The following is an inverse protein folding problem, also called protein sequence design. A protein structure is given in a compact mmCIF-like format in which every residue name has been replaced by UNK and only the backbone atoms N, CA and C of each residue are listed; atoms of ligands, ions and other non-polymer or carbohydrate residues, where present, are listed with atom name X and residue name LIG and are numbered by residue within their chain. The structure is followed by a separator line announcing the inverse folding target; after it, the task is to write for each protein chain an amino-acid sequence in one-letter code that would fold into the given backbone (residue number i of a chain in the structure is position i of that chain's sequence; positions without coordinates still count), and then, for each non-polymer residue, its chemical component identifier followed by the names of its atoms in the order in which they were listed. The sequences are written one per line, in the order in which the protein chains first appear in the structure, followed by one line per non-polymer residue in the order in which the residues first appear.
data_IF_501117060388
#
_entry.id   IF_501117060388
#
_cell.length_a   1.000
_cell.length_b   1.000
_cell.length_c   1.000
_cell.angle_alpha   90.00
_cell.angle_beta   90.00
_cell.angle_gamma   90.00
#
_symmetry.space_group_name_H-M   'P 1'
#
loop_
_entity.id
_entity.type
_entity.pdbx_description
1 polymer ?
#
# COMPACT_ATOMS: atom_id res chain seq x y z
N UNK A 1 -1.09 -5.10 -15.91
CA UNK A 1 -0.38 -4.77 -15.75
C UNK A 1 -0.07 -4.07 -17.47
N UNK A 2 0.40 -2.64 -17.65
CA UNK A 2 0.61 -2.28 -18.97
C UNK A 2 1.96 -2.39 -19.12
N UNK A 3 2.45 -2.76 -20.10
CA UNK A 3 4.06 -3.13 -20.33
C UNK A 3 4.68 -1.70 -21.37
N UNK A 4 4.20 -0.82 -20.98
CA UNK A 4 5.06 0.35 -21.64
C UNK A 4 5.87 1.29 -20.75
N UNK A 5 7.30 0.48 -21.24
CA UNK A 5 8.11 1.38 -21.04
C UNK A 5 7.89 2.73 -21.73
N UNK A 6 8.65 4.04 -21.66
CA UNK A 6 8.64 4.80 -21.96
C UNK A 6 9.07 5.09 -23.49
N UNK A 7 8.86 6.00 -23.62
CA UNK A 7 9.65 6.12 -25.63
C UNK A 7 10.72 6.73 -25.27
N UNK A 8 11.47 7.14 -24.65
CA UNK A 8 12.95 7.48 -24.25
C UNK A 8 13.95 5.89 -23.77
N UNK A 9 13.15 5.36 -23.12
CA UNK A 9 13.80 4.13 -22.53
C UNK A 9 13.47 2.83 -23.90
N UNK A 10 12.46 3.02 -24.48
CA UNK A 10 12.60 2.47 -25.47
C UNK A 10 14.12 2.36 -26.87
N UNK A 11 13.97 3.83 -26.95
CA UNK A 11 15.02 4.18 -27.81
C UNK A 11 16.43 3.79 -26.91
N UNK A 12 16.52 4.27 -25.63
CA UNK A 12 17.68 3.63 -25.22
C UNK A 12 17.86 2.48 -25.19
N UNK A 13 17.08 1.32 -24.72
CA UNK A 13 16.89 -0.10 -25.06
C UNK A 13 17.87 -1.02 -26.47
N UNK A 14 17.20 0.07 -27.72
CA UNK A 14 17.42 -0.02 -28.48
C UNK A 14 19.22 0.21 -29.53
N UNK A 15 19.55 0.73 -28.38
CA UNK A 15 21.14 1.30 -28.73
C UNK A 15 21.90 0.18 -28.47
N UNK A 16 23.06 0.35 -29.57
CA UNK A 16 23.82 -0.80 -28.91
C UNK A 16 24.88 -0.48 -27.94
N UNK A 17 24.96 0.42 -28.08
CA UNK A 17 25.54 0.88 -26.56
C UNK A 17 24.81 2.22 -26.01
N UNK A 18 24.47 1.97 -24.21
CA UNK A 18 24.11 3.12 -23.50
C UNK A 18 25.09 3.59 -22.37
N UNK A 19 25.25 5.10 -22.59
CA UNK A 19 26.06 5.09 -21.13
C UNK A 19 24.93 5.52 -19.78
N UNK A 20 24.25 4.83 -20.05
CA UNK A 20 22.69 5.50 -19.23
C UNK A 20 22.58 4.14 -18.34
N UNK A 21 22.17 3.98 -16.97
CA UNK A 21 22.00 3.12 -16.31
C UNK A 21 20.85 3.25 -15.47
N UNK A 22 20.09 2.29 -15.58
CA UNK A 22 18.87 2.34 -14.56
C UNK A 22 19.35 2.25 -12.88
N UNK A 23 18.54 3.59 -12.00
CA UNK A 23 18.78 3.09 -10.69
C UNK A 23 17.25 2.68 -10.25
N UNK A 24 18.17 1.92 -8.80
CA UNK A 24 16.48 1.50 -8.63
C UNK A 24 16.77 2.70 -7.41
N UNK A 25 15.30 3.55 -6.90
CA UNK A 25 15.33 4.37 -6.26
C UNK A 25 13.82 3.34 -4.86
N UNK A 26 14.59 3.75 -3.43
CA UNK A 26 13.09 3.00 -2.74
C UNK A 26 13.01 4.18 -1.57
N UNK A 27 11.46 4.20 -1.03
CA UNK A 27 10.96 4.95 -0.57
C UNK A 27 10.46 3.82 0.88
N UNK A 28 10.67 4.23 1.81
CA UNK A 28 10.28 3.49 3.10
C UNK A 28 9.67 4.46 3.92
N UNK A 29 8.37 4.28 3.72
CA UNK A 29 7.60 4.72 4.90
C UNK A 29 7.29 4.21 5.90
N UNK A 30 7.57 4.57 7.15
CA UNK A 30 7.87 4.53 8.21
C UNK A 30 6.44 4.64 9.49
N UNK A 31 6.06 3.57 9.61
CA UNK A 31 5.11 3.93 10.24
C UNK A 31 4.59 3.88 11.69
N UNK A 32 4.03 4.49 12.57
CA UNK A 32 3.68 4.34 13.60
C UNK A 32 3.26 2.68 14.28
N UNK A 33 3.26 2.32 15.51
CA UNK A 33 2.44 1.29 15.89
C UNK A 33 0.69 1.37 15.79
N UNK A 34 0.01 2.26 15.29
CA UNK A 34 -1.30 2.81 15.36
C UNK A 34 -1.28 2.59 13.51
N UNK A 35 -0.05 2.43 12.95
CA UNK A 35 -0.34 2.67 10.95
C UNK A 35 -0.25 3.83 10.35
N UNK A 36 -0.06 5.12 11.67
CA UNK A 36 -0.02 6.33 10.55
C UNK A 36 1.58 6.58 10.39
N UNK A 37 1.74 7.60 8.92
CA UNK A 37 2.88 7.77 8.28
C UNK A 37 3.56 8.67 9.16
N UNK A 38 4.80 8.39 9.79
CA UNK A 38 5.71 9.52 10.12
C UNK A 38 6.57 10.13 9.73
N UNK A 39 7.48 8.90 8.76
CA UNK A 39 8.33 10.13 7.21
C UNK A 39 8.79 8.94 6.57
N UNK A 40 8.98 9.28 5.83
CA UNK A 40 9.24 8.87 4.20
C UNK A 40 11.07 8.76 4.22
N UNK A 41 11.57 7.74 4.14
CA UNK A 41 13.65 7.46 3.86
C UNK A 41 13.88 7.24 2.90
N UNK A 42 14.54 8.15 1.89
CA UNK A 42 14.83 8.07 0.53
C UNK A 42 16.12 7.56 0.05
N UNK A 43 16.50 6.49 -0.84
CA UNK A 43 17.26 5.59 -1.00
C UNK A 43 17.56 5.26 -2.38
N UNK A 44 18.71 5.64 -3.02
CA UNK A 44 19.02 5.02 -4.40
C UNK A 44 19.92 4.51 -4.26
N UNK A 45 20.09 3.04 -4.97
CA UNK A 45 21.21 2.06 -5.32
C UNK A 45 22.07 2.70 -6.35
N UNK A 46 22.63 3.84 -6.10
CA UNK A 46 23.79 3.88 -6.24
C UNK A 46 25.10 4.57 -5.36
N UNK A 47 26.45 4.96 -6.04
CA UNK A 47 27.22 5.81 -5.63
C UNK A 47 27.15 6.88 -4.76
N UNK A 48 26.36 7.69 -6.03
CA UNK A 48 26.22 9.20 -5.76
C UNK A 48 24.56 9.83 -5.55
N UNK A 49 24.30 10.53 -4.61
CA UNK A 49 22.73 11.13 -4.82
C UNK A 49 22.19 10.99 -5.82
N UNK A 50 21.20 11.18 -6.15
CA UNK A 50 20.30 11.32 -7.36
C UNK A 50 18.93 12.41 -6.60
N UNK A 51 18.99 13.32 -7.15
CA UNK A 51 17.37 14.06 -7.25
C UNK A 51 16.26 13.70 -8.13
N UNK A 52 14.98 13.27 -7.55
CA UNK A 52 14.07 12.94 -9.13
C UNK A 52 13.14 13.47 -8.57
N UNK A 53 12.59 14.33 -9.27
CA UNK A 53 11.35 14.80 -8.58
C UNK A 53 10.84 16.24 -7.52
N UNK A 54 12.24 16.50 -7.41
CA UNK A 54 12.56 17.75 -6.34
C UNK A 54 12.86 16.75 -5.49
N UNK A 55 12.38 15.63 -4.93
CA UNK A 55 13.41 14.88 -3.88
C UNK A 55 14.84 14.30 -3.98
N UNK A 56 15.56 14.31 -3.16
CA UNK A 56 16.59 13.72 -2.91
C UNK A 56 16.61 12.58 -1.97
N UNK A 57 17.45 12.05 -2.97
CA UNK A 57 17.44 10.03 -2.57
C UNK A 57 19.06 9.80 -2.03
N UNK A 58 19.38 9.82 -0.76
CA UNK A 58 20.76 9.43 -0.16
C UNK A 58 21.12 8.04 -0.72
N UNK A 59 22.65 7.99 -1.74
CA UNK A 59 23.38 7.04 -1.90
C UNK A 59 23.17 6.07 -0.95
N UNK A 60 22.70 4.85 -1.23
CA UNK A 60 22.69 3.21 -0.35
C UNK A 60 22.57 2.29 -0.93
N UNK A 61 23.57 1.07 -0.55
CA UNK A 61 23.59 0.29 -0.63
C UNK A 61 23.45 -1.07 -0.53
N UNK A 62 21.90 -1.36 -1.32
CA UNK A 62 21.09 -2.09 -1.04
C UNK A 62 20.56 -3.20 -2.37
N UNK A 63 20.52 -5.03 -2.11
CA UNK A 63 19.96 -5.62 -3.16
C UNK A 63 18.56 -6.60 -2.84
N UNK A 64 18.65 -6.36 -4.17
CA UNK A 64 16.95 -7.17 -4.46
C UNK A 64 17.21 -8.46 -4.72
N UNK A 65 16.28 -9.70 -4.09
CA UNK A 65 16.79 -11.00 -4.45
C UNK A 65 15.04 -11.57 -4.90
N UNK A 66 14.46 -12.04 -5.42
CA UNK A 66 13.38 -12.73 -5.52
C UNK A 66 13.43 -14.15 -5.23
N UNK A 67 12.55 -14.47 -4.36
CA UNK A 67 13.07 -16.05 -3.90
C UNK A 67 11.92 -16.72 -4.05
N UNK A 68 11.35 -17.51 -4.57
CA UNK A 68 10.48 -18.76 -4.98
C UNK A 68 10.61 -19.92 -4.33
N UNK A 69 10.07 -20.84 -4.01
CA UNK A 69 10.08 -21.86 -3.82
C UNK A 69 8.76 -22.70 -4.28
N UNK A 70 8.93 -23.92 -4.96
CA UNK A 70 7.75 -24.25 -5.75
C UNK A 70 6.91 -24.98 -4.24
N UNK A 71 5.50 -24.36 -4.28
CA UNK A 71 4.14 -24.28 -3.65
C UNK A 71 4.39 -23.13 -2.56
N UNK A 72 5.00 -22.17 -2.80
CA UNK A 72 5.22 -20.84 -2.02
C UNK A 72 4.60 -19.57 -2.27
N UNK A 73 4.35 -19.05 -1.89
CA UNK A 73 4.28 -17.44 -2.75
C UNK A 73 5.75 -17.05 -2.68
N UNK A 74 5.69 -16.30 -3.60
CA UNK A 74 7.07 -15.77 -4.14
C UNK A 74 7.39 -14.15 -3.25
N UNK A 75 8.39 -14.30 -2.63
CA UNK A 75 8.72 -13.19 -1.84
C UNK A 75 10.12 -12.37 -2.35
N UNK A 76 9.56 -10.78 -2.49
CA UNK A 76 10.74 -10.07 -2.74
C UNK A 76 11.11 -9.53 -1.35
N UNK A 77 12.52 -10.05 -1.50
CA UNK A 77 14.15 -9.68 0.00
C UNK A 77 14.60 -8.52 -0.22
N UNK A 78 14.60 -7.10 0.07
CA UNK A 78 15.56 -6.24 0.49
C UNK A 78 16.42 -6.14 1.39
N UNK A 79 17.87 -6.34 0.73
CA UNK A 79 18.83 -6.69 1.85
C UNK A 79 19.69 -5.05 1.88
N UNK A 80 20.02 -4.11 2.90
CA UNK A 80 20.32 -2.40 3.05
C UNK A 80 21.76 -2.91 4.12
N UNK A 81 22.21 -2.19 3.56
CA UNK A 81 23.89 -1.93 4.70
C UNK A 81 23.37 -0.47 4.68
N UNK A 82 23.23 -0.02 6.28
CA UNK A 82 22.63 0.83 7.25
C UNK A 82 23.88 1.49 8.13
N UNK A 83 24.86 1.97 7.43
CA UNK A 83 26.38 2.08 8.58
C UNK A 83 26.06 3.39 9.48
N UNK A 84 24.98 4.03 8.79
CA UNK A 84 24.37 5.56 9.46
C UNK A 84 23.61 4.80 10.50
N UNK A 85 22.81 3.62 10.83
CA UNK A 85 22.32 3.27 11.66
C UNK A 85 20.53 3.96 11.62
N UNK A 86 20.03 4.65 10.83
CA UNK A 86 19.04 5.58 10.66
C UNK A 86 17.70 4.67 10.35
N UNK A 87 18.13 3.49 9.48
CA UNK A 87 16.61 2.38 9.32
C UNK A 87 16.59 1.62 10.31
N UNK A 88 18.03 1.10 10.83
CA UNK A 88 17.60 0.34 12.35
C UNK A 88 17.31 1.15 13.59
N UNK A 89 17.66 2.19 13.87
CA UNK A 89 16.98 3.06 14.93
C UNK A 89 15.48 3.29 14.59
N UNK A 90 15.14 3.09 13.45
CA UNK A 90 13.37 3.83 12.73
C UNK A 90 12.77 2.29 13.25
N UNK A 91 13.29 1.22 12.80
CA UNK A 91 12.67 -0.11 13.05
C UNK A 91 12.73 -0.20 14.61
N UNK A 92 13.53 -0.01 15.50
CA UNK A 92 13.53 -0.21 16.86
C UNK A 92 12.24 0.77 17.29
N UNK A 93 12.15 2.04 16.91
CA UNK A 93 11.11 2.80 17.08
C UNK A 93 9.67 2.57 16.93
N UNK A 94 9.55 2.28 16.29
CA UNK A 94 8.41 1.85 15.50
C UNK A 94 7.85 0.31 15.42
N UNK A 95 8.47 -0.36 16.15
CA UNK A 95 7.39 -1.25 16.07
C UNK A 95 7.98 -2.66 15.51
N UNK A 96 9.74 -2.44 15.10
CA UNK A 96 10.41 -3.88 14.08
C UNK A 96 10.54 -3.56 13.13
N UNK A 97 9.94 -2.73 12.27
CA UNK A 97 9.63 -2.52 11.14
C UNK A 97 8.59 -3.46 10.04
N UNK A 98 7.69 -4.04 10.62
CA UNK A 98 6.64 -5.16 10.03
C UNK A 98 5.15 -4.00 9.91
N UNK A 99 5.22 -3.90 8.65
CA UNK A 99 3.66 -2.92 7.98
C UNK A 99 4.27 -1.78 7.63
N UNK A 100 5.70 -1.42 7.57
CA UNK A 100 6.17 -0.57 6.90
C UNK A 100 5.96 -0.54 5.15
N UNK A 101 5.38 0.73 4.45
CA UNK A 101 5.32 0.57 3.22
C UNK A 101 6.23 0.63 2.50
N UNK A 102 6.83 -0.20 1.56
CA UNK A 102 7.90 0.15 0.39
C UNK A 102 7.71 0.50 -0.74
N UNK A 103 8.07 1.78 -1.55
CA UNK A 103 7.79 2.10 -2.75
C UNK A 103 8.93 1.97 -3.71
N UNK A 104 9.06 1.18 -4.60
CA UNK A 104 10.06 0.80 -5.46
C UNK A 104 10.16 1.73 -6.63
N UNK A 105 10.63 2.19 -6.88
CA UNK A 105 10.85 3.39 -8.31
C UNK A 105 12.32 2.85 -9.01
N UNK A 106 12.01 2.51 -10.33
CA UNK A 106 13.02 2.36 -11.08
C UNK A 106 12.78 3.90 -11.97
N UNK A 107 14.37 4.63 -12.19
CA UNK A 107 14.54 5.45 -12.67
C UNK A 107 15.76 5.12 -13.76
N UNK A 108 15.72 5.75 -14.79
CA UNK A 108 16.71 6.13 -16.14
C UNK A 108 17.54 7.50 -15.95
N UNK A 109 19.14 7.40 -15.44
CA UNK A 109 19.75 8.56 -15.02
C UNK A 109 19.77 9.24 -16.43
N UNK A 110 19.47 8.97 -17.46
CA UNK A 110 19.77 9.90 -18.80
C UNK A 110 18.64 10.78 -18.64
N UNK A 111 17.61 10.64 -18.09
CA UNK A 111 16.31 11.16 -18.40
C UNK A 111 15.32 11.29 -16.84
N UNK A 112 15.68 11.85 -15.88
CA UNK A 112 15.35 12.27 -14.38
C UNK A 112 14.41 13.06 -14.37
N UNK A 113 13.95 13.71 -15.45
CA UNK A 113 12.73 14.93 -15.10
C UNK A 113 11.33 13.99 -16.26
N UNK A 114 11.68 12.38 -16.70
CA UNK A 114 10.85 11.84 -17.08
C UNK A 114 9.94 11.10 -15.83
N UNK A 115 8.44 10.59 -15.93
CA UNK A 115 7.77 9.85 -15.21
C UNK A 115 8.63 8.35 -14.94
N UNK A 116 8.63 7.94 -13.74
CA UNK A 116 9.34 6.42 -13.31
C UNK A 116 8.88 5.16 -14.69
N UNK A 117 9.85 4.67 -15.13
CA UNK A 117 9.86 3.52 -15.68
C UNK A 117 8.84 2.54 -14.90
N UNK A 118 8.96 2.42 -13.77
CA UNK A 118 8.12 1.32 -12.97
C UNK A 118 8.43 1.83 -11.66
N UNK A 119 6.72 1.48 -10.85
CA UNK A 119 6.55 2.20 -9.68
C UNK A 119 5.83 1.09 -9.16
N UNK A 120 6.38 0.04 -7.77
CA UNK A 120 5.85 -0.85 -7.33
C UNK A 120 5.89 -0.90 -5.88
N UNK A 121 4.46 -1.13 -5.26
CA UNK A 121 4.38 -0.74 -3.69
C UNK A 121 4.04 -1.82 -2.54
N UNK A 122 4.94 -2.14 -2.11
CA UNK A 122 4.87 -3.13 -1.49
C UNK A 122 4.49 -2.90 0.45
N UNK A 123 4.54 -4.02 0.91
CA UNK A 123 3.82 -3.64 2.54
C UNK A 123 5.04 -4.83 3.07
N UNK A 124 5.93 -4.43 3.83
CA UNK A 124 6.56 -5.27 4.77
C UNK A 124 6.34 -6.68 5.37
N UNK A 125 5.84 -7.70 5.54
CA UNK A 125 5.46 -8.83 5.74
C UNK A 125 6.80 -9.59 7.11
N UNK A 126 7.94 -9.21 7.02
CA UNK A 126 9.22 -9.62 7.57
C UNK A 126 10.43 -8.33 7.88
N UNK A 127 11.12 -8.39 8.92
CA UNK A 127 11.67 -7.28 9.36
C UNK A 127 13.05 -7.37 9.93
N UNK A 128 13.78 -7.46 9.56
CA UNK A 128 14.80 -7.82 10.70
C UNK A 128 16.51 -7.19 10.55
N UNK A 129 16.74 -6.89 11.58
CA UNK A 129 18.21 -5.87 11.69
C UNK A 129 19.45 -6.30 12.44
N UNK A 130 20.53 -7.06 11.84
CA UNK A 130 21.59 -7.84 12.62
C UNK A 130 23.03 -6.66 12.31
N UNK A 131 23.49 -6.44 13.16
CA UNK A 131 25.00 -5.18 12.82
C UNK A 131 24.45 -3.96 11.78
N UNK A 132 24.95 -3.80 10.77
CA UNK A 132 24.57 -2.93 9.64
C UNK A 132 23.67 -3.55 8.76
N UNK A 133 23.07 -4.85 8.73
CA UNK A 133 22.32 -4.94 7.97
C UNK A 133 20.91 -4.96 8.23
N UNK A 134 20.14 -4.48 7.56
CA UNK A 134 18.89 -4.48 7.28
C UNK A 134 18.55 -4.94 6.35
N UNK A 135 17.01 -6.30 6.47
CA UNK A 135 16.56 -7.30 5.50
C UNK A 135 14.84 -6.78 5.95
N UNK A 136 14.50 -6.71 4.75
CA UNK A 136 13.19 -5.96 4.67
C UNK A 136 12.38 -7.82 3.78
N UNK A 137 11.74 -8.33 4.39
CA UNK A 137 10.65 -9.19 3.57
C UNK A 137 9.19 -8.52 3.21
N UNK A 138 9.83 -8.37 1.70
CA UNK A 138 8.29 -7.66 0.66
C UNK A 138 7.37 -8.54 0.51
N UNK A 139 6.17 -8.73 0.98
CA UNK A 139 4.60 -8.90 0.79
C UNK A 139 4.40 -8.19 -0.59
N UNK A 140 3.90 -9.03 -1.40
CA UNK A 140 2.56 -8.21 -2.42
C UNK A 140 1.51 -8.11 -1.44
N UNK A 141 0.51 -6.82 -1.17
CA UNK A 141 -0.81 -7.17 -0.38
C UNK A 141 -1.35 -8.60 -0.88
N UNK A 142 -1.89 -9.15 -0.40
CA UNK A 142 -2.63 -10.45 -0.99
C UNK A 142 -4.35 -9.84 -1.13
N UNK A 143 -4.95 -10.07 -2.23
CA UNK A 143 -6.15 -9.23 -2.36
C UNK A 143 -7.35 -10.73 -1.62
N UNK A 144 -6.69 -11.78 -1.48
CA UNK A 144 -7.38 -12.81 -0.98
C UNK A 144 -7.63 -12.64 0.69
N UNK A 145 -6.71 -12.31 1.04
CA UNK A 145 -6.77 -11.73 2.59
C UNK A 145 -7.32 -10.67 3.31
N UNK A 146 -8.22 -9.84 1.61
CA UNK A 146 -8.86 -8.65 2.11
C UNK A 146 -10.21 -9.36 2.39
N UNK A 147 -10.90 -8.99 3.14
CA UNK A 147 -12.22 -9.37 3.50
C UNK A 147 -13.01 -8.44 2.61
N UNK A 148 -13.34 -9.49 1.47
CA UNK A 148 -14.37 -9.13 0.51
C UNK A 148 -16.12 -9.98 0.48
N UNK A 149 -17.16 -9.27 0.75
CA UNK A 149 -17.48 -7.81 1.11
C UNK A 149 -17.04 -7.27 2.19
N UNK A 150 -16.88 -6.18 2.28
CA UNK A 150 -16.25 -5.65 3.91
C UNK A 150 -17.22 -5.99 5.09
N UNK A 151 -18.17 -5.60 4.56
CA UNK A 151 -19.46 -5.82 5.60
C UNK A 151 -20.49 -7.34 4.82
N UNK A 152 -21.31 -7.72 5.94
CA UNK A 152 -22.06 -8.73 5.60
C UNK A 152 -23.47 -8.30 4.82
N UNK A 153 -23.77 -8.44 3.37
CA UNK A 153 -24.85 -7.87 3.18
C UNK A 153 -26.13 -8.57 3.47
N UNK A 154 -27.51 -7.95 3.67
CA UNK A 154 -28.92 -8.06 4.11
C UNK A 154 -29.46 -7.52 3.84
N UNK A 155 -30.68 -8.06 3.36
CA UNK A 155 -31.80 -7.40 2.46
C UNK A 155 -32.55 -6.92 3.37
N UNK A 156 -33.55 -7.34 4.37
CA UNK A 156 -33.71 -7.16 5.07
C UNK A 156 -33.90 -5.97 6.55
N UNK A 157 -32.20 -5.47 6.50
CA UNK A 157 -31.59 -5.21 7.97
C UNK A 157 -30.70 -3.88 7.08
N UNK A 158 -30.39 -2.82 7.75
CA UNK A 158 -29.56 -1.97 7.29
C UNK A 158 -28.33 -2.58 8.33
N UNK A 159 -27.03 -2.23 7.52
CA UNK A 159 -26.08 -2.82 8.40
C UNK A 159 -24.97 -1.53 8.81
N UNK A 160 -25.70 -0.07 8.82
CA UNK A 160 -25.16 0.99 9.48
C UNK A 160 -25.19 1.35 10.62
N UNK A 161 -24.63 1.51 11.65
CA UNK A 161 -24.62 2.16 12.69
C UNK A 161 -25.63 3.17 12.70
N UNK A 162 -26.89 3.38 13.54
CA UNK A 162 -27.36 4.49 13.64
C UNK A 162 -27.15 5.44 13.98
N UNK A 163 -27.32 6.65 13.37
CA UNK A 163 -26.80 8.44 13.57
C UNK A 163 -24.93 8.10 13.66
N UNK A 164 -24.73 7.13 12.26
CA UNK A 164 -23.14 7.51 12.09
C UNK A 164 -22.91 8.08 10.74
N UNK A 165 -22.11 8.89 10.44
CA UNK A 165 -21.92 9.36 9.01
C UNK A 165 -22.24 8.37 7.68
N UNK A 166 -22.29 7.44 7.91
CA UNK A 166 -22.95 6.36 6.66
C UNK A 166 -24.47 6.11 7.18
N UNK A 167 -24.76 6.14 8.16
CA UNK A 167 -26.72 6.51 8.38
C UNK A 167 -26.87 7.68 8.17
N UNK A 168 -26.21 8.69 8.05
CA UNK A 168 -26.14 10.26 8.04
C UNK A 168 -28.07 11.09 8.59
N UNK A 169 -28.43 9.98 9.66
CA UNK A 169 -29.37 10.95 10.61
C UNK A 169 -29.33 11.54 11.41
N UNK A 170 -29.85 12.95 11.49
CA UNK A 170 -29.26 13.82 12.19
C UNK A 170 -30.86 13.88 13.32
N UNK A 171 -31.48 13.54 13.56
CA UNK A 171 -32.78 14.08 14.01
C UNK A 171 -32.97 13.55 15.36
N UNK A 172 -33.82 13.63 16.46
CA UNK A 172 -33.97 13.69 17.57
C UNK A 172 -34.19 12.23 18.16
N UNK A 173 -34.58 11.49 17.32
CA UNK A 173 -34.80 9.95 17.35
C UNK A 173 -34.09 9.25 18.09
N UNK A 174 -33.62 8.43 19.02
CA UNK A 174 -32.62 7.75 19.29
C UNK A 174 -32.32 6.06 19.18
N UNK A 175 -33.35 5.63 18.50
CA UNK A 175 -32.60 4.06 18.39
C UNK A 175 -33.64 4.08 16.53
N UNK A 176 -33.32 2.82 15.98
CA UNK A 176 -34.26 2.68 14.68
C UNK A 176 -34.25 1.11 15.00
N UNK A 177 -34.82 0.30 14.03
CA UNK A 177 -34.85 -1.13 14.19
C UNK A 177 -34.21 -1.84 12.86
N UNK A 178 -33.15 -0.96 12.54
CA UNK A 178 -32.23 -0.97 11.08
C UNK A 178 -33.34 -1.92 10.29
N UNK A 179 -34.69 -1.79 10.01
CA UNK A 179 -35.31 -1.95 9.05
C UNK A 179 -35.67 -1.12 7.74
N UNK A 180 -36.04 -1.31 6.67
CA UNK A 180 -35.98 -0.61 5.55
C UNK A 180 -37.98 0.39 5.92
N UNK A 181 -39.04 -0.62 6.14
CA UNK A 181 -40.45 -0.66 6.18
C UNK A 181 -40.79 -0.56 7.59
N UNK A 182 -40.19 -0.30 8.61
CA UNK A 182 -40.66 -1.28 9.77
C UNK A 182 -41.08 0.10 10.69
N UNK A 183 -41.67 -0.40 11.73
CA UNK A 183 -42.33 1.22 12.47
C UNK A 183 -41.40 1.99 12.94
N UNK A 184 -39.64 1.47 13.24
CA UNK A 184 -39.02 2.33 13.51
C UNK A 184 -38.03 2.33 12.71
N UNK A 185 -38.12 1.88 11.15
CA UNK A 185 -36.80 1.56 10.18
C UNK A 185 -36.90 2.55 9.61
N UNK A 186 -35.82 2.96 8.58
CA UNK A 186 -35.59 4.08 7.84
C UNK A 186 -36.53 4.88 6.89
N UNK A 187 -37.89 4.29 6.70
CA UNK A 187 -38.71 4.97 5.87
C UNK A 187 -39.36 5.56 7.20
N UNK A 188 -39.53 5.59 8.38
CA UNK A 188 -40.38 6.09 9.51
C UNK A 188 -39.05 7.37 10.13
N UNK A 189 -37.77 7.35 9.83
CA UNK A 189 -36.81 7.88 9.78
C UNK A 189 -36.37 9.18 8.68
N UNK A 190 -37.15 9.02 7.19
CA UNK A 190 -36.87 10.10 6.18
C UNK A 190 -35.80 9.81 5.89
N UNK A 191 -35.27 8.57 6.15
CA UNK A 191 -33.44 8.41 6.00
C UNK A 191 -33.48 6.86 4.70
N UNK A 192 -34.80 7.23 3.77
CA UNK A 192 -34.54 5.33 3.14
C UNK A 192 -33.35 5.44 1.94
N UNK A 193 -33.05 6.92 1.41
CA UNK A 193 -31.80 6.86 0.28
C UNK A 193 -30.53 6.31 0.73
N UNK A 194 -30.53 6.25 2.34
CA UNK A 194 -29.10 5.65 3.00
C UNK A 194 -29.24 4.52 3.53
N UNK A 195 -30.16 3.69 3.37
CA UNK A 195 -30.59 2.70 3.70
C UNK A 195 -29.37 1.74 3.38
N UNK A 196 -28.75 0.67 4.68
CA UNK A 196 -27.61 0.03 4.46
C UNK A 196 -28.22 -1.49 4.26
N UNK A 197 -28.78 -1.61 3.35
CA UNK A 197 -29.26 -3.66 3.10
C UNK A 197 -29.12 -3.30 1.80
N UNK A 198 -29.65 -4.36 1.20
CA UNK A 198 -29.91 -4.86 0.05
C UNK A 198 -31.14 -5.25 -0.42
N UNK A 199 -31.77 -4.57 -0.73
CA UNK A 199 -33.72 -5.25 -1.01
C UNK A 199 -33.51 -5.87 -2.59
N UNK A 200 -32.57 -5.94 -2.98
CA UNK A 200 -32.63 -6.77 -4.53
C UNK A 200 -31.57 -8.01 -4.39
N UNK A 201 -31.57 -8.51 -3.16
CA UNK A 201 -30.75 -9.36 -2.95
C UNK A 201 -32.44 -10.72 -2.93
N UNK A 202 -32.25 -11.36 -3.67
CA UNK A 202 -33.78 -12.67 -3.85
C UNK A 202 -33.43 -13.26 -2.65
N UNK A 203 -34.74 -13.50 -2.14
CA UNK A 203 -34.01 -14.89 -0.77
C UNK A 203 -34.33 -15.88 -1.40
N UNK A 204 -33.36 -16.77 -0.79
CA UNK A 204 -32.81 -18.02 -1.09
C UNK A 204 -33.72 -19.04 -1.07
N UNK A 205 -34.87 -19.28 -2.02
CA UNK A 205 -35.23 -20.97 -1.99
C UNK A 205 -35.16 -21.76 -0.35
N UNK A 206 -35.37 -21.69 0.83
CA UNK A 206 -34.70 -22.50 1.20
C UNK A 206 -35.80 -24.05 0.77
#
# INVERSE_FOLDING_TARGET
MARHLSVGTVIEKNRIASNVAFVILIEVEVKDSFGNLVEILRMARNNEPIIFQDNEYVAANFELSLKEQAGSIPEIQVVAQDHTLAIQQRMQEYGGGVGFGIRMIVVNTGNLSQPPEIVETFKVIRASARGYVVTFGLGAENPLSMRFPRRRQMRDRCSWRFGSAECGYVGDLRSCDLSLQGPNGCAAHGNTRRFGGFPGLSVGKR
#
